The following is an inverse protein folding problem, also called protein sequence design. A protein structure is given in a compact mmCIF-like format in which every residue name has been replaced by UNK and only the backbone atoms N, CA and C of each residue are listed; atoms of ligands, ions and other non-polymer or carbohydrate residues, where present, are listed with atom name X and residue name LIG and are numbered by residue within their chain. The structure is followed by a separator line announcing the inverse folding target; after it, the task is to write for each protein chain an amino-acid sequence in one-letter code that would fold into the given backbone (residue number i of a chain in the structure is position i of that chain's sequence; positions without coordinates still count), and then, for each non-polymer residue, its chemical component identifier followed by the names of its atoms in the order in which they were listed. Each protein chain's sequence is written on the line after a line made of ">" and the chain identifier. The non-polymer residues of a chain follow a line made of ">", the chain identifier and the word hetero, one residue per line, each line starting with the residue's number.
data_IF_426450908505
#
_entry.id   IF_426450908505
#
_cell.length_a   1.000
_cell.length_b   1.000
_cell.length_c   1.000
_cell.angle_alpha   90.00
_cell.angle_beta   90.00
_cell.angle_gamma   90.00
#
_symmetry.space_group_name_H-M   'P 1'
#
loop_
_entity.id
_entity.type
_entity.pdbx_description
1 polymer ?
#
# COMPACT_ATOMS: atom_id res chain seq x y z
N UNK A 1 17.34 -2.31 14.88
CA UNK A 1 16.49 -2.50 13.29
C UNK A 1 15.81 -1.63 12.59
N UNK A 2 16.33 -2.53 11.44
CA UNK A 2 15.64 -1.94 10.04
C UNK A 2 14.75 -2.12 9.14
N UNK A 3 14.23 -1.75 7.87
CA UNK A 3 13.75 -2.21 6.81
C UNK A 3 12.28 -2.85 7.70
N UNK A 4 11.28 -2.49 8.59
CA UNK A 4 10.26 -2.61 9.19
C UNK A 4 9.05 -3.24 7.73
N UNK A 5 8.68 -4.21 7.64
CA UNK A 5 7.38 -4.02 7.28
C UNK A 5 6.55 -5.03 8.40
N UNK A 6 5.26 -4.68 8.31
CA UNK A 6 4.24 -5.42 9.12
C UNK A 6 3.05 -6.16 8.04
N UNK A 7 2.21 -7.43 8.63
CA UNK A 7 1.16 -7.30 7.91
C UNK A 7 -0.02 -8.27 8.83
N UNK A 8 -0.97 -8.12 8.42
CA UNK A 8 -1.83 -8.70 9.54
C UNK A 8 -2.30 -10.41 8.84
N UNK A 9 -2.59 -11.01 9.69
CA UNK A 9 -3.03 -12.75 9.19
C UNK A 9 -3.82 -12.58 9.80
N UNK A 10 -5.03 -12.57 9.18
CA UNK A 10 -6.60 -12.42 9.49
C UNK A 10 -6.80 -14.25 10.01
N UNK A 11 -6.74 -15.11 9.65
CA UNK A 11 -6.65 -16.43 9.22
C UNK A 11 -6.52 -16.90 11.29
N UNK A 12 -5.19 -16.54 11.55
CA UNK A 12 -4.54 -17.05 12.75
C UNK A 12 -4.67 -15.77 13.86
N UNK A 13 -4.89 -14.84 13.14
CA UNK A 13 -5.22 -13.29 13.92
C UNK A 13 -3.92 -13.09 15.04
N UNK A 14 -3.12 -12.89 14.07
CA UNK A 14 -1.54 -12.78 14.23
C UNK A 14 -1.24 -11.27 13.93
N UNK A 15 0.12 -10.67 14.05
CA UNK A 15 0.33 -9.50 13.64
C UNK A 15 2.34 -10.30 12.91
N UNK A 16 2.48 -10.05 11.83
CA UNK A 16 3.84 -10.45 11.52
C UNK A 16 4.61 -9.46 11.25
N UNK A 17 5.92 -9.31 11.64
CA UNK A 17 7.31 -8.33 11.17
C UNK A 17 7.46 -9.04 10.84
N UNK A 18 8.37 -8.71 9.73
CA UNK A 18 9.70 -8.88 9.19
C UNK A 18 10.54 -7.67 8.81
N UNK A 19 12.03 -7.74 9.35
CA UNK A 19 12.92 -6.86 9.48
C UNK A 19 14.43 -7.32 9.10
N UNK A 20 15.37 -6.52 8.88
CA UNK A 20 16.67 -6.62 8.71
C UNK A 20 17.42 -6.33 10.17
N UNK A 21 17.87 -7.27 10.40
CA UNK A 21 18.28 -7.47 12.33
C UNK A 21 19.74 -6.99 12.39
N UNK A 22 20.08 -5.86 12.34
CA UNK A 22 21.17 -4.90 12.25
C UNK A 22 21.83 -5.52 13.63
N UNK A 23 21.66 -6.33 14.87
CA UNK A 23 22.53 -7.03 15.69
C UNK A 23 22.33 -8.57 15.64
N UNK A 24 22.39 -9.10 14.36
CA UNK A 24 22.49 -10.62 13.91
C UNK A 24 23.19 -10.57 12.68
N UNK A 25 24.08 -9.63 11.96
CA UNK A 25 24.58 -9.15 10.27
C UNK A 25 23.65 -8.92 9.81
N UNK A 26 22.69 -8.26 9.38
CA UNK A 26 21.68 -7.85 9.22
C UNK A 26 20.87 -8.69 8.76
N UNK A 27 20.76 -9.71 9.14
CA UNK A 27 19.77 -10.98 8.23
C UNK A 27 18.89 -10.56 8.40
N UNK A 28 17.77 -11.04 7.26
CA UNK A 28 16.25 -11.13 7.43
C UNK A 28 15.84 -11.62 8.19
N UNK A 29 14.68 -11.22 9.19
CA UNK A 29 14.22 -11.95 10.41
C UNK A 29 12.76 -12.00 10.51
N UNK A 30 12.01 -12.65 11.00
CA UNK A 30 10.64 -12.22 11.09
C UNK A 30 10.29 -13.05 12.40
N UNK A 31 9.14 -12.31 13.07
CA UNK A 31 8.61 -12.43 14.02
C UNK A 31 7.06 -12.26 13.85
N UNK A 32 6.13 -13.37 15.21
CA UNK A 32 4.94 -13.37 15.39
C UNK A 32 4.42 -12.50 16.51
N UNK A 33 3.35 -11.87 16.48
CA UNK A 33 2.84 -11.41 17.26
C UNK A 33 1.31 -11.95 18.16
N UNK A 34 1.22 -11.63 18.83
CA UNK A 34 -0.49 -11.86 19.35
C UNK A 34 -0.86 -10.59 20.11
N UNK A 35 -1.67 -9.85 19.62
CA UNK A 35 -2.54 -8.78 20.15
C UNK A 35 -3.99 -8.72 21.20
N UNK A 36 -3.74 -8.83 22.23
CA UNK A 36 -4.88 -8.53 23.11
C UNK A 36 -4.62 -7.73 23.91
N UNK A 37 -6.05 -7.01 23.83
CA UNK A 37 -6.32 -5.69 24.24
C UNK A 37 -5.61 -4.43 23.60
N UNK A 38 -4.73 -3.80 24.37
CA UNK A 38 -3.87 -3.00 24.43
C UNK A 38 -2.50 -3.74 24.42
N UNK A 39 -2.45 -4.49 24.46
CA UNK A 39 -0.70 -5.07 24.79
C UNK A 39 -0.28 -5.76 23.25
N UNK A 40 0.87 -6.23 23.09
CA UNK A 40 1.08 -7.23 22.03
C UNK A 40 2.47 -8.25 22.48
N UNK A 41 1.95 -8.86 22.41
CA UNK A 41 3.12 -10.58 23.06
C UNK A 41 3.53 -11.02 21.50
N UNK A 42 4.71 -11.33 21.19
CA UNK A 42 5.93 -12.11 21.08
C UNK A 42 6.49 -13.39 20.64
N UNK A 43 6.25 -13.96 20.06
CA UNK A 43 6.92 -15.67 19.79
C UNK A 43 8.27 -15.17 19.94
N UNK A 44 9.26 -16.62 19.35
CA UNK A 44 10.47 -16.42 18.26
C UNK A 44 10.66 -16.12 17.37
N UNK A 45 11.49 -14.85 17.44
CA UNK A 45 12.23 -14.39 16.35
C UNK A 45 12.48 -15.66 14.94
N UNK A 46 12.74 -15.91 14.09
CA UNK A 46 12.87 -17.02 12.92
C UNK A 46 13.38 -15.91 12.11
N UNK A 47 14.87 -16.46 11.24
CA UNK A 47 15.50 -16.19 10.43
C UNK A 47 14.79 -16.37 8.98
N UNK A 48 14.43 -15.91 7.95
CA UNK A 48 13.84 -16.10 6.70
C UNK A 48 15.37 -15.92 5.78
N UNK A 49 16.33 -14.72 6.24
CA UNK A 49 17.15 -15.05 5.09
C UNK A 49 18.73 -14.74 6.05
N UNK A 50 19.38 -15.39 6.01
CA UNK A 50 21.23 -15.79 6.37
C UNK A 50 21.88 -14.69 5.77
N UNK A 51 21.63 -13.98 5.23
CA UNK A 51 22.56 -13.00 4.37
C UNK A 51 22.35 -11.72 4.81
N UNK A 52 22.64 -10.52 4.40
CA UNK A 52 22.24 -9.01 4.17
C UNK A 52 21.21 -8.30 3.65
N UNK A 53 20.13 -8.76 4.64
CA UNK A 53 18.71 -8.16 3.39
C UNK A 53 18.41 -6.45 3.51
N UNK A 54 17.84 -6.21 2.38
CA UNK A 54 17.16 -4.63 2.55
C UNK A 54 15.54 -4.90 1.59
N UNK A 55 15.21 -3.88 2.11
CA UNK A 55 14.27 -3.56 1.50
C UNK A 55 12.97 -4.32 1.81
N UNK A 56 12.34 -4.99 2.83
CA UNK A 56 11.80 -5.65 2.84
C UNK A 56 9.77 -5.21 2.95
N UNK A 57 9.11 -5.84 2.41
CA UNK A 57 7.43 -6.10 2.20
C UNK A 57 6.83 -7.44 2.62
N UNK A 58 6.26 -7.51 3.49
CA UNK A 58 5.04 -8.60 4.08
C UNK A 58 3.85 -8.61 3.41
N UNK A 59 3.68 -9.73 3.12
CA UNK A 59 2.27 -9.33 2.46
C UNK A 59 1.59 -10.84 3.10
N UNK A 60 0.22 -10.38 3.52
CA UNK A 60 -0.53 -11.39 3.95
C UNK A 60 -1.66 -12.03 2.35
N UNK A 61 -1.62 -13.38 2.14
CA UNK A 61 -2.22 -14.07 1.02
C UNK A 61 -3.26 -14.58 2.07
N UNK A 62 -4.60 -13.81 2.20
CA UNK A 62 -5.66 -14.93 2.75
C UNK A 62 -6.37 -16.00 2.11
N UNK A 63 -5.93 -16.42 0.95
CA UNK A 63 -6.61 -17.94 -0.12
C UNK A 63 -5.92 -18.93 0.55
N UNK A 64 -4.76 -18.82 0.58
CA UNK A 64 -3.57 -19.99 0.81
C UNK A 64 -3.23 -19.67 2.41
N UNK A 65 -3.71 -19.03 3.13
CA UNK A 65 -3.27 -19.02 4.68
C UNK A 65 -1.75 -18.77 4.64
N UNK A 66 -1.04 -17.84 4.17
CA UNK A 66 0.48 -17.59 3.84
C UNK A 66 0.78 -16.29 3.93
N UNK A 67 2.43 -15.94 4.66
CA UNK A 67 2.90 -14.53 4.68
C UNK A 67 3.87 -14.90 3.39
N UNK A 68 3.77 -13.73 2.12
CA UNK A 68 4.74 -13.76 1.55
C UNK A 68 5.62 -12.56 1.78
N UNK A 69 7.21 -12.46 1.84
CA UNK A 69 8.08 -11.78 2.29
C UNK A 69 8.95 -11.68 1.37
N UNK A 70 8.66 -10.71 0.56
CA UNK A 70 9.65 -10.01 -0.38
C UNK A 70 10.58 -9.05 -0.16
N UNK A 71 12.33 -9.34 -0.36
CA UNK A 71 13.10 -8.58 0.05
C UNK A 71 15.07 -8.62 -1.31
N UNK A 72 15.42 -7.44 -0.44
CA UNK A 72 16.55 -7.41 -1.71
C UNK A 72 17.38 -8.59 -0.99
N UNK A 73 18.16 -9.31 -1.58
CA UNK A 73 18.83 -10.16 -1.15
C UNK A 73 20.66 -9.99 -1.41
N UNK A 74 21.39 -9.26 -0.29
CA UNK A 74 22.49 -9.22 0.06
C UNK A 74 23.36 -10.61 -0.29
N UNK A 75 23.40 -11.69 -0.17
CA UNK A 75 23.66 -13.15 -0.48
C UNK A 75 23.46 -13.25 -2.17
N UNK A 76 22.66 -12.95 -2.02
CA UNK A 76 22.46 -13.50 -4.04
C UNK A 76 22.78 -11.80 -4.60
N UNK A 77 23.64 -11.31 -4.55
CA UNK A 77 23.87 -10.59 -5.70
C UNK A 77 22.76 -9.31 -5.67
N UNK A 78 22.47 -8.82 -4.48
CA UNK A 78 20.93 -7.95 -4.06
C UNK A 78 19.94 -7.95 -5.18
N UNK A 79 19.78 -9.65 -5.31
CA UNK A 79 18.34 -10.33 -6.25
C UNK A 79 17.10 -10.14 -5.65
N UNK A 80 16.04 -9.22 -6.01
CA UNK A 80 15.14 -9.27 -5.80
C UNK A 80 14.21 -10.85 -5.67
N UNK A 81 14.17 -11.13 -4.20
CA UNK A 81 13.60 -12.21 -3.63
C UNK A 81 12.81 -12.83 -3.22
N UNK A 82 11.60 -13.16 -3.44
CA UNK A 82 10.93 -13.80 -2.08
C UNK A 82 10.29 -15.20 -1.94
N UNK A 83 10.08 -15.36 -0.52
CA UNK A 83 9.72 -15.95 0.60
C UNK A 83 8.54 -16.69 1.47
N UNK A 84 7.88 -17.40 0.99
CA UNK A 84 6.62 -18.18 1.68
C UNK A 84 6.95 -18.96 2.88
N UNK A 85 5.83 -17.69 3.73
CA UNK A 85 6.03 -18.19 5.61
C UNK A 85 4.78 -18.50 6.04
N UNK A 86 4.80 -20.13 6.87
CA UNK A 86 3.56 -20.25 7.35
C UNK A 86 3.64 -19.95 9.04
N UNK A 87 2.10 -19.46 9.17
CA UNK A 87 2.14 -19.23 10.95
C UNK A 87 1.53 -20.06 11.37
N UNK A 88 2.12 -20.51 12.57
CA UNK A 88 1.04 -21.39 13.19
C UNK A 88 1.94 -20.97 15.02
N UNK A 89 0.32 -20.59 15.58
CA UNK A 89 0.87 -20.17 16.88
C UNK A 89 1.13 -18.84 17.08
N UNK A 90 2.29 -18.97 17.91
CA UNK A 90 3.05 -17.87 17.35
C UNK A 90 4.77 -18.32 16.93
N UNK A 91 4.61 -19.07 16.22
CA UNK A 91 6.07 -19.28 15.74
C UNK A 91 5.60 -19.33 13.98
N UNK A 92 6.79 -18.82 13.09
CA UNK A 92 6.45 -19.10 12.05
C UNK A 92 7.59 -20.06 10.90
N UNK A 93 7.30 -20.69 10.00
CA UNK A 93 8.37 -21.27 9.65
C UNK A 93 8.35 -20.86 7.81
N UNK A 94 9.50 -21.28 6.82
CA UNK A 94 9.37 -20.23 6.21
C UNK A 94 9.76 -21.93 5.13
N UNK A 95 9.46 -21.50 3.56
CA UNK A 95 9.53 -22.26 2.42
C UNK A 95 11.17 -22.23 1.91
N UNK A 96 11.27 -22.59 0.26
CA UNK A 96 12.32 -22.08 -0.40
C UNK A 96 12.26 -20.63 -1.06
N UNK A 97 13.38 -19.76 -0.84
CA UNK A 97 13.43 -18.89 -1.51
C UNK A 97 13.26 -18.73 -2.70
N UNK A 98 12.88 -17.70 -3.63
CA UNK A 98 12.78 -17.66 -4.76
C UNK A 98 13.15 -16.45 -5.64
N UNK A 99 13.70 -16.61 -6.66
CA UNK A 99 14.38 -15.29 -7.06
C UNK A 99 13.47 -14.75 -8.24
N UNK A 100 12.22 -13.71 -7.86
CA UNK A 100 11.63 -12.96 -8.79
C UNK A 100 12.56 -11.73 -10.22
N UNK A 101 14.18 -11.53 -9.09
CA UNK A 101 14.38 -10.16 -10.31
C UNK A 101 16.24 -10.86 -10.28
N UNK A 102 16.30 -10.98 -11.05
CA UNK A 102 17.82 -11.40 -11.37
C UNK A 102 18.89 -10.11 -11.24
N UNK A 103 18.65 -9.24 -10.99
CA UNK A 103 19.39 -8.05 -10.53
C UNK A 103 18.73 -7.21 -9.31
N UNK A 104 19.15 -6.02 -8.86
CA UNK A 104 19.42 -5.72 -8.06
C UNK A 104 17.86 -4.53 -7.95
N UNK A 105 17.09 -4.90 -6.63
CA UNK A 105 15.66 -3.83 -7.06
C UNK A 105 15.47 -3.08 -5.03
N UNK A 106 15.20 -1.77 -5.55
CA UNK A 106 14.62 -1.34 -4.12
C UNK A 106 13.26 -0.75 -5.02
N UNK A 107 12.86 -0.53 -3.43
CA UNK A 107 11.23 0.52 -3.06
C UNK A 107 10.85 -0.33 -3.41
N UNK A 108 10.79 -2.11 -2.99
CA UNK A 108 9.70 -3.42 -3.12
C UNK A 108 8.37 -2.81 -2.51
N UNK A 109 7.09 -3.29 -2.52
CA UNK A 109 6.14 -3.25 -2.01
C UNK A 109 5.13 -4.04 -2.55
N UNK A 110 4.82 -5.34 -2.07
CA UNK A 110 3.68 -6.26 -2.20
C UNK A 110 2.34 -6.00 -1.89
N UNK A 111 1.35 -6.41 -2.67
CA UNK A 111 -0.33 -6.34 -2.17
C UNK A 111 -0.07 -8.10 -2.77
N UNK A 112 -1.73 -7.91 -2.26
CA UNK A 112 -2.77 -9.73 -2.49
C UNK A 112 -3.68 -8.95 -3.11
N UNK A 113 -4.08 -9.91 -4.30
CA UNK A 113 -5.22 -9.36 -5.55
C UNK A 113 -6.19 -10.71 -4.39
N UNK A 114 -6.84 -10.17 -3.91
CA UNK A 114 -7.87 -11.69 -3.76
C UNK A 114 -8.80 -11.88 -4.44
N UNK A 115 -9.20 -11.06 -5.51
CA UNK A 115 -9.98 -12.04 -6.63
C UNK A 115 -9.04 -12.45 -7.70
N UNK A 116 -8.14 -12.35 -7.54
CA UNK A 116 -7.43 -13.49 -9.14
C UNK A 116 -6.55 -14.39 -7.91
N UNK A 117 -6.67 -14.33 -6.37
CA UNK A 117 -5.68 -15.06 -5.76
C UNK A 117 -4.17 -14.73 -5.89
N UNK A 118 -3.52 -13.76 -6.17
CA UNK A 118 -2.41 -13.45 -6.56
C UNK A 118 -1.76 -12.57 -5.83
N UNK A 119 -0.20 -12.81 -5.56
CA UNK A 119 0.65 -11.76 -5.04
C UNK A 119 1.01 -10.81 -5.95
N UNK A 120 1.07 -9.63 -5.70
CA UNK A 120 1.32 -8.39 -7.13
C UNK A 120 2.57 -7.94 -6.50
N UNK A 121 3.86 -7.96 -6.68
CA UNK A 121 5.41 -7.26 -6.30
C UNK A 121 5.56 -5.74 -7.49
N UNK A 122 5.41 -4.88 -6.93
CA UNK A 122 5.74 -3.27 -7.51
C UNK A 122 7.20 -3.43 -6.66
N UNK A 123 7.82 -3.13 -8.04
CA UNK A 123 9.58 -2.71 -7.28
C UNK A 123 10.32 -1.72 -8.12
N UNK A 124 11.32 -0.95 -7.58
CA UNK A 124 12.20 -0.12 -8.78
C UNK A 124 13.32 -1.65 -9.19
N UNK A 125 13.45 -1.65 -10.71
CA UNK A 125 14.11 -2.97 -11.44
C UNK A 125 15.84 -2.02 -11.49
N UNK A 126 16.37 -2.19 -10.40
CA UNK A 126 18.27 -1.48 -11.01
C UNK A 126 18.70 -2.10 -11.99
N UNK A 127 18.16 -3.50 -12.16
CA UNK A 127 18.65 -3.89 -13.94
C UNK A 127 18.47 -3.82 -14.76
N UNK A 128 17.29 -3.01 -15.40
CA UNK A 128 16.75 -2.13 -16.04
C UNK A 128 16.44 -0.54 -15.82
N UNK A 129 17.39 0.11 -15.18
CA UNK A 129 17.81 1.67 -15.21
C UNK A 129 17.24 2.16 -13.94
N UNK A 130 16.34 1.36 -13.20
CA UNK A 130 15.31 1.94 -11.94
C UNK A 130 14.29 1.95 -12.42
N UNK A 131 13.75 1.48 -13.41
CA UNK A 131 12.68 1.26 -14.45
C UNK A 131 11.47 1.05 -12.99
N UNK A 132 10.47 1.56 -13.07
CA UNK A 132 9.16 1.21 -11.90
C UNK A 132 8.08 -0.37 -12.63
N UNK A 133 8.43 -1.57 -11.99
CA UNK A 133 8.23 -3.15 -12.61
C UNK A 133 7.44 -3.67 -12.03
N UNK A 134 6.42 -4.21 -12.56
CA UNK A 134 5.28 -5.16 -11.44
C UNK A 134 5.43 -6.54 -11.69
N UNK A 135 5.24 -7.57 -11.12
CA UNK A 135 5.77 -9.13 -10.99
C UNK A 135 4.43 -9.47 -10.47
N UNK A 136 3.60 -10.83 -10.51
CA UNK A 136 2.87 -11.39 -10.10
C UNK A 136 3.09 -12.30 -9.83
N UNK A 137 3.10 -13.19 -8.39
CA UNK A 137 3.39 -14.63 -8.25
C UNK A 137 2.09 -15.32 -7.47
N UNK A 138 2.43 -16.65 -7.60
CA UNK A 138 1.44 -17.38 -7.24
C UNK A 138 1.77 -18.19 -5.86
N UNK A 139 1.11 -18.20 -5.07
CA UNK A 139 1.58 -19.32 -4.20
C UNK A 139 0.79 -20.68 -4.12
N UNK A 140 1.98 -21.76 -4.06
CA UNK A 140 1.50 -23.07 -3.69
C UNK A 140 2.26 -23.73 -2.83
N UNK A 141 1.42 -24.16 -1.54
CA UNK A 141 1.32 -24.40 -0.35
C UNK A 141 2.74 -23.45 0.22
N UNK A 142 3.89 -24.17 -0.24
CA UNK A 142 5.29 -23.35 0.55
C UNK A 142 6.12 -22.53 -0.25
N UNK A 143 5.44 -22.78 -1.35
CA UNK A 143 6.46 -22.34 -2.51
C UNK A 143 5.63 -21.13 -3.27
N UNK A 144 6.17 -20.14 -4.01
CA UNK A 144 5.78 -19.33 -5.01
C UNK A 144 6.50 -19.44 -6.08
N UNK A 145 5.99 -19.37 -7.36
CA UNK A 145 6.09 -18.75 -8.50
C UNK A 145 5.58 -17.49 -9.43
N UNK A 146 6.57 -17.03 -10.17
CA UNK A 146 5.99 -15.61 -11.17
C UNK A 146 5.82 -16.02 -12.21
N UNK A 147 5.22 -14.81 -12.75
CA UNK A 147 4.88 -14.69 -14.47
C UNK A 147 6.08 -13.54 -14.95
N UNK A 148 5.94 -13.53 -16.18
CA UNK A 148 6.46 -12.33 -16.71
C UNK A 148 6.69 -10.59 -15.69
N UNK A 149 7.75 -10.10 -15.52
CA UNK A 149 8.01 -8.82 -14.87
C UNK A 149 7.64 -7.92 -16.16
N UNK A 150 6.27 -6.92 -16.08
CA UNK A 150 6.01 -5.40 -16.86
C UNK A 150 6.50 -4.50 -15.97
N UNK A 151 7.45 -3.50 -16.73
CA UNK A 151 7.37 -2.02 -16.65
C UNK A 151 6.18 -1.07 -16.80
N UNK A 152 5.56 -0.70 -15.45
CA UNK A 152 4.45 0.47 -15.68
C UNK A 152 4.90 1.71 -16.04
N UNK A 153 6.81 1.92 -15.46
CA UNK A 153 6.84 3.08 -15.71
C UNK A 153 8.23 3.35 -16.26
N UNK A 154 8.89 3.54 -17.42
CA UNK A 154 10.02 3.55 -18.02
C UNK A 154 11.05 4.76 -18.07
N UNK A 155 11.39 5.03 -16.69
CA UNK A 155 12.04 6.09 -16.00
C UNK A 155 12.29 5.16 -14.38
N UNK A 156 13.68 5.75 -13.76
CA UNK A 156 13.38 5.77 -12.54
C UNK A 156 12.45 5.91 -11.13
N UNK A 157 11.88 4.96 -10.36
CA UNK A 157 10.41 5.43 -9.84
C UNK A 157 11.02 4.58 -8.30
N UNK A 158 10.49 5.62 -7.62
CA UNK A 158 11.14 5.24 -5.89
C UNK A 158 9.62 5.57 -5.51
N UNK A 159 10.06 5.33 -4.09
CA UNK A 159 8.86 5.58 -2.65
C UNK A 159 7.73 4.40 -3.31
N UNK A 160 8.01 3.71 -4.01
CA UNK A 160 6.48 2.62 -4.37
C UNK A 160 6.28 2.09 -3.49
N UNK A 161 4.61 2.43 -3.81
CA UNK A 161 3.76 1.69 -2.81
C UNK A 161 2.49 0.91 -3.83
N UNK A 162 2.54 -0.49 -3.61
CA UNK A 162 0.91 -0.85 -4.54
C UNK A 162 0.07 -1.56 -3.24
N UNK A 163 -1.07 -1.00 -3.88
CA UNK A 163 -2.25 -1.55 -2.96
C UNK A 163 -3.30 -2.30 -4.04
N UNK A 164 -4.49 -3.02 -2.88
CA UNK A 164 -5.55 -3.83 -3.72
C UNK A 164 -6.45 -3.39 -3.57
N UNK A 165 -7.23 -2.71 -4.83
CA UNK A 165 -8.28 -2.05 -4.60
C UNK A 165 -9.88 -3.26 -4.76
N UNK A 166 -10.55 -3.80 -3.88
CA UNK A 166 -10.96 -4.27 -4.02
C UNK A 166 -12.33 -4.65 -4.61
N UNK A 167 -12.73 -3.35 -5.20
CA UNK A 167 -14.46 -2.93 -5.53
C UNK A 167 -14.00 -3.06 -6.96
N UNK A 168 -13.42 -2.55 -7.29
CA UNK A 168 -12.79 -2.61 -8.45
C UNK A 168 -11.79 -3.95 -9.18
N UNK A 169 -11.37 -4.61 -8.21
CA UNK A 169 -10.52 -5.52 -8.64
C UNK A 169 -9.33 -5.11 -9.31
N UNK A 170 -8.59 -4.65 -8.81
CA UNK A 170 -7.83 -3.43 -9.40
C UNK A 170 -6.17 -3.47 -8.64
N UNK A 171 -4.89 -3.47 -8.98
CA UNK A 171 -3.68 -3.12 -8.10
C UNK A 171 -3.85 -1.53 -8.36
N UNK A 172 -3.71 -0.59 -7.26
CA UNK A 172 -2.89 0.74 -7.68
C UNK A 172 -1.56 1.01 -7.21
N UNK A 173 -0.64 1.63 -8.05
CA UNK A 173 0.67 1.65 -7.71
C UNK A 173 1.01 2.95 -7.61
N UNK A 174 1.48 3.56 -6.38
CA UNK A 174 1.69 4.57 -5.49
C UNK A 174 3.37 5.28 -6.09
N UNK A 175 3.91 5.95 -6.76
CA UNK A 175 5.31 6.50 -6.57
C UNK A 175 5.78 7.64 -7.01
N UNK A 176 7.24 7.91 -6.57
CA UNK A 176 7.68 9.48 -7.58
C UNK A 176 8.34 8.79 -8.55
N UNK A 177 7.94 9.54 -9.53
CA UNK A 177 8.70 9.93 -11.13
C UNK A 177 9.92 10.50 -11.32
N UNK A 178 10.86 9.63 -11.27
CA UNK A 178 11.95 10.77 -11.10
C UNK A 178 12.52 11.12 -12.14
N UNK A 179 11.56 10.28 -14.01
CA UNK A 179 11.61 11.04 -14.70
C UNK A 179 10.78 11.91 -15.56
N UNK A 180 10.17 12.51 -14.26
CA UNK A 180 8.99 13.21 -14.63
C UNK A 180 9.08 14.42 -13.31
N UNK A 181 10.80 14.85 -12.94
CA UNK A 181 10.73 15.73 -11.83
C UNK A 181 10.49 15.06 -10.45
N UNK A 182 10.58 14.29 -9.86
CA UNK A 182 10.26 13.30 -9.16
C UNK A 182 8.32 13.44 -8.48
N UNK A 183 7.34 13.88 -9.47
CA UNK A 183 6.50 13.99 -9.18
C UNK A 183 5.89 12.69 -8.39
N UNK A 184 4.71 12.99 -7.96
CA UNK A 184 4.10 11.93 -7.46
C UNK A 184 2.80 11.38 -8.39
N UNK A 185 3.29 10.37 -8.66
CA UNK A 185 2.51 9.60 -9.89
C UNK A 185 1.81 8.25 -9.34
N UNK A 186 0.61 7.45 -9.76
CA UNK A 186 -0.51 6.21 -10.30
C UNK A 186 -0.19 6.30 -11.25
N UNK A 187 -0.38 4.49 -11.06
CA UNK A 187 -0.60 4.17 -12.10
C UNK A 187 -1.83 2.36 -11.67
N UNK A 188 -3.09 1.87 -12.76
CA UNK A 188 -3.55 1.12 -12.43
C UNK A 188 -3.64 -0.08 -12.95
N UNK A 189 -2.99 -1.33 -12.41
CA UNK A 189 -2.94 -2.56 -12.98
C UNK A 189 -3.93 -3.30 -12.72
N UNK A 190 -4.17 -4.40 -13.86
CA UNK A 190 -5.23 -5.32 -14.20
C UNK A 190 -4.56 -6.76 -14.33
N UNK A 191 -4.87 -7.53 -13.12
CA UNK A 191 -4.00 -8.94 -12.75
C UNK A 191 -5.27 -9.72 -13.94
N UNK A 192 -4.21 -11.04 -14.75
CA UNK A 192 -5.21 -11.41 -15.51
C UNK A 192 -4.10 -13.12 -15.82
N UNK A 193 -4.21 -14.43 -14.73
CA UNK A 193 -3.61 -15.44 -14.75
C UNK A 193 -2.42 -15.08 -13.92
N UNK A 194 -1.47 -15.12 -14.23
CA UNK A 194 0.07 -14.60 -13.88
C UNK A 194 0.80 -13.54 -14.55
N UNK A 195 -0.18 -12.83 -15.24
CA UNK A 195 0.46 -11.66 -16.44
C UNK A 195 -0.22 -10.34 -15.58
N UNK A 196 0.19 -9.33 -15.32
CA UNK A 196 -0.25 -7.81 -15.09
C UNK A 196 -0.27 -6.91 -16.59
N UNK A 197 -0.84 -6.03 -16.72
CA UNK A 197 -1.06 -5.06 -17.42
C UNK A 197 -1.52 -3.44 -16.76
N UNK A 198 -0.39 -2.85 -17.12
CA UNK A 198 -0.68 -0.86 -16.63
C UNK A 198 -1.42 -0.37 -17.56
N UNK A 199 -2.11 0.32 -17.04
CA UNK A 199 -3.16 1.40 -17.45
C UNK A 199 -2.01 2.59 -17.37
N UNK A 200 -2.68 3.84 -17.86
CA UNK A 200 -1.97 5.15 -18.37
C UNK A 200 -1.81 5.83 -16.61
N UNK A 201 -0.15 6.06 -16.49
CA UNK A 201 0.31 6.78 -15.10
C UNK A 201 -0.87 8.04 -15.18
N UNK A 202 -0.69 8.48 -13.75
CA UNK A 202 -1.51 9.84 -13.97
C UNK A 202 -1.03 10.55 -12.73
N UNK A 203 -0.60 12.07 -13.01
CA UNK A 203 0.15 12.57 -11.84
C UNK A 203 -0.54 12.96 -10.20
N UNK A 204 -0.44 12.49 -9.01
CA UNK A 204 -1.41 13.31 -8.37
C UNK A 204 -1.14 14.74 -7.84
N UNK A 205 0.62 14.64 -7.84
CA UNK A 205 1.12 15.65 -7.04
C UNK A 205 2.56 16.24 -7.74
N UNK A 206 2.27 17.55 -8.49
CA UNK A 206 3.39 18.16 -9.41
C UNK A 206 4.41 19.08 -8.90
N UNK A 207 4.82 18.19 -7.59
CA UNK A 207 5.97 18.12 -6.73
C UNK A 207 6.71 16.86 -6.78
N UNK A 208 7.70 16.75 -5.32
CA UNK A 208 8.64 16.01 -5.02
C UNK A 208 7.67 15.23 -4.12
N UNK A 209 6.56 13.84 -4.17
CA UNK A 209 5.97 13.57 -2.93
C UNK A 209 7.17 12.05 -2.09
N UNK A 210 7.49 12.46 -1.16
CA UNK A 210 8.24 11.91 -0.57
C UNK A 210 7.60 10.74 0.45
N UNK A 211 8.07 9.39 1.43
CA UNK A 211 7.80 8.89 2.11
C UNK A 211 6.09 8.57 1.82
N UNK A 212 5.66 8.35 0.57
CA UNK A 212 4.64 8.13 0.26
C UNK A 212 4.19 6.31 0.92
N UNK A 213 2.94 6.60 1.08
CA UNK A 213 2.02 5.48 2.12
C UNK A 213 0.86 5.37 1.30
N UNK A 214 0.00 4.62 0.60
CA UNK A 214 -0.95 4.35 0.21
C UNK A 214 -1.76 2.95 1.08
N UNK A 215 -3.00 3.17 0.92
CA UNK A 215 -4.36 2.26 1.30
C UNK A 215 -5.01 2.44 0.69
N UNK A 216 -6.59 1.38 0.60
CA UNK A 216 -7.38 1.24 0.39
C UNK A 216 -8.26 0.90 1.20
N UNK A 217 -9.31 2.32 1.17
CA UNK A 217 -10.74 2.39 2.14
C UNK A 217 -11.88 1.90 1.12
N UNK A 218 -12.05 0.71 1.82
CA UNK A 218 -12.99 0.08 1.42
C UNK A 218 -14.64 0.83 1.69
N UNK A 219 -14.25 1.63 2.50
CA UNK A 219 -15.74 2.46 2.79
C UNK A 219 -15.98 3.85 1.91
N UNK A 220 -15.21 4.05 1.46
CA UNK A 220 -15.38 5.07 0.65
C UNK A 220 -14.88 4.62 -1.06
N UNK A 221 -14.51 3.64 -1.28
CA UNK A 221 -14.08 3.12 -2.76
C UNK A 221 -12.98 3.67 -3.07
N UNK A 222 -11.83 4.48 -2.28
CA UNK A 222 -11.20 4.97 -3.22
C UNK A 222 -9.67 4.79 -2.35
N UNK A 223 -8.51 4.90 -3.41
CA UNK A 223 -7.36 4.37 -2.82
C UNK A 223 -6.89 5.82 -2.13
N UNK A 224 -6.05 5.69 -1.05
CA UNK A 224 -6.01 7.06 -0.01
C UNK A 224 -4.25 7.17 0.00
N UNK A 225 -3.91 7.84 -1.04
CA UNK A 225 -2.45 8.01 -0.78
C UNK A 225 -1.82 9.54 0.19
N UNK A 226 -0.91 8.82 1.56
CA UNK A 226 -0.77 10.03 2.00
C UNK A 226 1.00 10.29 1.65
N UNK A 227 1.66 11.16 1.62
CA UNK A 227 3.02 11.60 1.20
C UNK A 227 3.38 12.46 2.40
N UNK A 228 4.78 13.40 2.21
CA UNK A 228 5.11 14.49 2.75
C UNK A 228 5.46 15.39 1.09
N UNK A 229 5.22 16.29 1.02
CA UNK A 229 4.66 17.53 -0.19
C UNK A 229 6.06 18.46 0.12
N UNK A 230 6.83 18.32 -0.49
CA UNK A 230 7.94 18.95 -0.97
C UNK A 230 7.74 20.70 -1.56
N UNK A 231 6.72 20.21 -2.47
CA UNK A 231 6.58 21.66 -2.96
C UNK A 231 5.36 22.85 -2.03
N UNK A 232 4.98 22.17 -0.76
CA UNK A 232 4.33 22.93 0.07
C UNK A 232 5.33 22.52 1.88
N UNK A 233 6.27 23.18 1.60
CA UNK A 233 7.03 23.13 3.28
C UNK A 233 7.30 21.55 3.08
N UNK A 234 7.49 20.80 2.82
CA UNK A 234 7.40 19.11 3.28
C UNK A 234 6.29 18.76 3.90
N UNK A 235 5.28 19.38 4.00
CA UNK A 235 3.82 19.51 5.02
C UNK A 235 3.15 17.72 4.81
N UNK A 236 2.85 16.99 5.65
CA UNK A 236 1.94 16.02 5.37
C UNK A 236 0.84 16.05 4.41
N UNK A 237 0.96 15.44 3.34
CA UNK A 237 -0.23 15.68 2.38
C UNK A 237 -1.13 14.56 2.49
N UNK A 238 -2.48 14.31 2.90
CA UNK A 238 -3.32 13.23 1.99
C UNK A 238 -4.24 13.37 0.37
N UNK A 239 -4.18 12.34 -0.04
CA UNK A 239 -5.11 12.85 -1.46
C UNK A 239 -5.65 11.64 -1.93
N UNK A 240 -7.19 11.40 -2.13
CA UNK A 240 -7.85 10.14 -2.36
C UNK A 240 -7.65 10.14 -3.96
N UNK A 241 -7.66 9.00 -4.81
CA UNK A 241 -7.64 8.48 -5.54
C UNK A 241 -8.88 7.28 -6.17
N UNK A 242 -9.76 7.89 -6.87
CA UNK A 242 -10.81 7.26 -7.51
C UNK A 242 -10.33 6.24 -8.91
N UNK A 243 -10.38 4.77 -8.86
CA UNK A 243 -10.28 3.71 -10.12
C UNK A 243 -11.34 3.76 -11.04
N UNK A 244 -11.30 3.81 -12.06
CA UNK A 244 -12.59 3.11 -13.13
C UNK A 244 -11.50 2.71 -14.76
N UNK A 245 -12.00 1.42 -14.38
CA UNK A 245 -11.33 0.98 -15.27
C UNK A 245 -9.71 0.78 -15.47
N UNK A 246 -9.10 0.81 -16.08
CA UNK A 246 -7.81 1.16 -16.05
C UNK A 246 -6.64 2.54 -15.79
N UNK A 247 -8.03 3.31 -15.02
CA UNK A 247 -7.89 4.66 -15.08
C UNK A 247 -7.66 5.03 -13.48
N UNK A 248 -7.28 6.08 -12.86
CA UNK A 248 -7.04 6.87 -11.79
C UNK A 248 -7.59 8.22 -11.89
N UNK A 249 -8.49 8.86 -10.90
CA UNK A 249 -8.90 10.35 -11.13
C UNK A 249 -8.24 10.85 -9.05
N UNK A 250 -7.59 11.53 -9.30
CA UNK A 250 -7.80 12.29 -8.09
C UNK A 250 -8.09 13.33 -7.62
N UNK A 251 -8.65 13.48 -6.52
CA UNK A 251 -9.72 14.50 -5.36
C UNK A 251 -8.79 15.81 -5.21
N UNK A 252 -9.41 16.62 -4.33
CA UNK A 252 -8.23 17.57 -4.10
C UNK A 252 -7.37 17.41 -2.79
N UNK A 253 -5.82 17.40 -2.67
CA UNK A 253 -5.01 17.61 -1.76
C UNK A 253 -5.54 17.92 -0.55
N UNK A 254 -5.30 17.81 0.66
CA UNK A 254 -5.79 17.64 2.14
C UNK A 254 -4.24 17.90 2.63
N UNK A 255 -3.84 18.98 3.74
CA UNK A 255 -2.84 19.15 4.11
C UNK A 255 -3.26 18.60 5.79
N UNK A 256 -2.39 17.34 5.94
CA UNK A 256 -3.25 16.88 7.41
C UNK A 256 -2.19 17.40 8.75
N UNK A 257 -0.64 17.45 7.84
CA UNK A 257 0.41 18.31 9.47
C UNK A 257 1.08 19.42 8.49
N UNK A 258 0.65 20.56 8.92
CA UNK A 258 1.44 21.57 8.72
C UNK A 258 3.24 22.18 8.98
N UNK A 259 3.78 20.79 9.47
CA UNK A 259 4.93 21.09 9.62
C UNK A 259 5.68 19.68 8.53
N UNK A 260 7.01 19.79 8.70
CA UNK A 260 7.71 19.28 7.98
C UNK A 260 7.16 17.76 8.53
N UNK A 261 6.65 16.42 7.61
CA UNK A 261 6.29 15.13 7.74
C UNK A 261 6.96 14.03 7.57
N UNK A 262 7.74 12.95 7.97
CA UNK A 262 8.67 12.34 7.40
C UNK A 262 8.08 10.36 8.02
N UNK A 263 8.50 9.26 7.25
CA UNK A 263 8.02 8.32 7.71
C UNK A 263 6.74 8.10 7.54
N UNK A 264 5.83 8.33 6.70
CA UNK A 264 4.84 8.46 6.85
C UNK A 264 3.88 6.72 6.20
N UNK A 265 3.21 6.75 7.38
CA UNK A 265 2.78 4.99 6.80
C UNK A 265 1.19 5.04 7.65
N UNK A 266 0.13 4.54 7.03
CA UNK A 266 -1.36 4.41 6.82
C UNK A 266 -1.63 2.88 6.80
N UNK A 267 -2.55 3.14 7.36
CA UNK A 267 -4.09 2.14 7.54
C UNK A 267 -4.97 2.42 7.56
N UNK A 268 -6.02 1.22 6.85
CA UNK A 268 -7.48 1.03 7.32
C UNK A 268 -7.90 0.76 7.89
N UNK A 269 -8.73 0.89 8.76
CA UNK A 269 -9.35 0.66 10.01
C UNK A 269 -10.78 -0.16 9.42
N UNK A 270 -11.21 -0.92 9.27
CA UNK A 270 -12.60 -1.64 8.41
C UNK A 270 -13.78 -1.44 9.38
N UNK A 271 -13.53 -1.59 10.27
CA UNK A 271 -14.54 -1.73 11.98
C UNK A 271 -14.57 0.05 11.98
N UNK A 272 -14.07 0.72 11.82
CA UNK A 272 -14.59 2.20 12.29
C UNK A 272 -14.51 2.89 10.99
N UNK A 273 -14.51 2.32 10.26
CA UNK A 273 -14.27 2.82 8.20
C UNK A 273 -13.26 4.57 8.52
N UNK A 274 -12.12 4.05 9.32
CA UNK A 274 -11.23 5.05 9.27
C UNK A 274 -10.11 4.78 8.47
N UNK A 275 -8.95 5.89 8.01
CA UNK A 275 -7.92 6.10 7.47
C UNK A 275 -7.11 6.25 9.02
N UNK A 276 -6.20 6.01 9.68
CA UNK A 276 -4.98 6.27 10.54
C UNK A 276 -3.62 6.35 9.53
N UNK A 277 -3.13 7.27 9.72
CA UNK A 277 -1.90 8.04 9.19
C UNK A 277 -0.74 8.57 10.48
N UNK A 278 0.35 7.62 10.51
CA UNK A 278 1.28 7.48 11.45
C UNK A 278 2.41 8.44 10.71
N UNK A 279 2.91 9.32 11.32
CA UNK A 279 4.64 9.60 10.71
C UNK A 279 5.21 10.31 11.81
N UNK A 280 6.46 10.90 11.53
CA UNK A 280 7.61 11.65 12.44
C UNK A 280 6.66 12.86 11.97
N UNK A 281 6.40 13.94 13.27
CA UNK A 281 6.35 15.00 13.62
C UNK A 281 7.21 16.10 13.51
N UNK A 282 8.22 16.84 12.69
CA UNK A 282 9.24 17.89 12.41
C UNK A 282 8.97 19.07 13.63
N UNK A 283 7.05 19.38 13.11
CA UNK A 283 6.72 20.11 14.45
C UNK A 283 6.88 20.66 15.76
N UNK A 284 6.94 18.95 15.93
CA UNK A 284 6.70 18.50 17.83
C UNK A 284 7.75 17.88 17.70
N UNK A 285 9.64 18.18 17.78
CA UNK A 285 10.59 17.90 17.98
C UNK A 285 10.44 16.32 17.55
N UNK A 286 10.54 15.78 15.74
CA UNK A 286 9.96 14.91 15.47
C UNK A 286 9.78 13.38 16.50
N UNK A 287 8.51 13.87 17.01
CA UNK A 287 7.62 12.60 18.04
C UNK A 287 7.25 11.89 16.61
N UNK A 288 6.90 10.69 17.26
CA UNK A 288 5.78 9.79 16.12
C UNK A 288 4.68 10.63 16.87
N UNK A 289 3.81 10.76 15.80
CA UNK A 289 2.61 11.56 15.67
C UNK A 289 1.62 10.34 14.90
N UNK A 290 0.10 10.29 15.73
CA UNK A 290 -0.82 9.97 14.78
C UNK A 290 -1.85 10.31 14.40
N UNK A 291 -2.67 10.50 13.15
CA UNK A 291 -4.14 11.17 12.91
C UNK A 291 -4.96 10.01 12.48
N UNK A 292 -5.96 10.45 12.53
CA UNK A 292 -7.63 9.36 11.93
C UNK A 292 -7.76 10.40 11.28
N UNK A 293 -8.44 10.32 10.22
CA UNK A 293 -8.97 10.71 9.03
C UNK A 293 -10.27 9.72 8.72
N UNK A 294 -11.41 10.53 8.44
CA UNK A 294 -12.52 9.71 7.52
C UNK A 294 -12.44 10.74 6.29
N UNK A 295 -12.27 10.37 5.41
CA UNK A 295 -12.04 10.87 3.83
C UNK A 295 -13.30 10.45 3.33
N UNK A 296 -14.64 11.31 3.64
CA UNK A 296 -15.73 11.27 2.74
C UNK A 296 -15.39 12.00 1.20
N UNK A 297 -16.29 11.05 0.56
CA UNK A 297 -16.08 11.64 -1.07
C UNK A 297 -16.54 12.67 -1.00
N UNK A 298 -15.71 13.82 -1.17
CA UNK A 298 -16.27 15.37 -0.96
C UNK A 298 -17.44 15.30 -2.99
N UNK A 299 -18.41 16.29 -1.99
CA UNK A 299 -19.66 16.47 -2.88
C UNK A 299 -19.15 16.83 -4.26
N UNK A 300 -19.93 16.63 -5.12
CA UNK A 300 -19.10 16.71 -6.42
C UNK A 300 -20.20 17.68 -6.70
N UNK A 301 -20.04 19.10 -7.36
CA UNK A 301 -20.95 20.32 -7.20
C UNK A 301 -21.74 19.91 -8.17
N UNK A 302 -22.90 20.09 -8.15
CA UNK A 302 -24.38 19.82 -9.48
C UNK A 302 -24.78 18.68 -9.44
N UNK A 303 -23.97 17.49 -8.91
CA UNK A 303 -24.33 16.65 -8.79
C UNK A 303 -25.75 15.85 -8.13
N UNK A 304 -26.55 15.11 -7.86
CA UNK A 304 -27.48 14.55 -7.20
C UNK A 304 -26.98 13.50 -6.31
N UNK A 305 -26.85 13.51 -5.02
CA UNK A 305 -26.77 12.69 -4.10
C UNK A 305 -28.26 11.97 -3.70
N UNK A 306 -27.75 10.52 -3.26
CA UNK A 306 -29.13 9.84 -2.30
C UNK A 306 -28.58 9.55 -1.35
N UNK A 307 -29.04 9.12 -0.59
CA UNK A 307 -29.34 8.25 0.56
C UNK A 307 -29.11 6.42 0.14
N UNK A 308 -28.15 5.86 0.72
CA UNK A 308 -28.18 4.13 0.57
C UNK A 308 -28.69 3.80 1.73
N UNK A 309 -29.00 2.70 1.71
CA UNK A 309 -29.13 1.35 2.82
C UNK A 309 -28.61 1.18 3.80
N UNK A 310 -27.51 1.53 3.59
CA UNK A 310 -26.67 1.35 4.63
C UNK A 310 -26.30 2.84 5.67
N UNK A 311 -26.99 3.81 4.78
CA UNK A 311 -26.62 5.17 5.81
C UNK A 311 -25.75 6.47 4.93
N UNK A 312 -25.21 5.67 4.13
CA UNK A 312 -24.16 6.65 3.18
C UNK A 312 -24.93 6.95 2.11
N UNK A 313 -23.97 8.36 1.76
CA UNK A 313 -24.87 9.20 0.50
C UNK A 313 -23.93 9.18 -1.16
N UNK A 314 -24.49 8.53 -2.19
CA UNK A 314 -23.95 8.62 -3.16
C UNK A 314 -24.42 8.96 -4.38
N UNK A 315 -23.96 9.22 -5.42
CA UNK A 315 -24.44 9.20 -6.54
C UNK A 315 -25.21 8.57 -7.08
N UNK A 316 -25.28 7.24 -7.06
CA UNK A 316 -25.82 6.07 -7.49
C UNK A 316 -27.26 6.13 -6.79
N UNK A 317 -28.04 6.13 -7.89
CA UNK A 317 -30.12 6.38 -7.53
C UNK A 317 -29.98 5.48 -6.25
N UNK A 318 -30.96 5.88 -5.53
CA UNK A 318 -32.04 5.27 -5.33
C UNK A 318 -32.93 5.61 -4.42
N UNK A 319 -34.41 5.06 -3.87
CA UNK A 319 -35.54 5.37 -3.64
C UNK A 319 -35.44 7.22 -2.23
N UNK A 320 -34.46 7.59 -2.06
CA UNK A 320 -34.24 8.33 -1.43
C UNK A 320 -33.36 9.62 -1.77
N UNK A 321 -33.90 10.58 -2.63
CA UNK A 321 -32.84 11.64 -3.02
C UNK A 321 -32.68 12.59 -1.69
N UNK A 322 -31.14 12.37 -1.42
CA UNK A 322 -30.66 13.63 -0.35
C UNK A 322 -30.64 14.85 -0.88
N UNK A 323 -30.08 14.84 -1.84
CA UNK A 323 -30.20 16.68 -2.49
C UNK A 323 -29.16 17.07 -3.34
N UNK A 324 -28.65 17.98 -4.01
CA UNK A 324 -27.88 18.72 -4.58
C UNK A 324 -26.99 19.26 -4.22
N UNK A 325 -25.69 18.73 -4.50
CA UNK A 325 -24.04 19.31 -3.95
C UNK A 325 -24.22 20.62 -4.49
N UNK A 326 -23.77 22.15 -3.53
CA UNK A 326 -23.82 23.41 -4.19
C UNK A 326 -21.89 23.43 -3.98
N UNK A 327 -21.75 22.73 -3.43
CA UNK A 327 -20.34 22.67 -2.55
C UNK A 327 -19.26 21.62 -2.94
N UNK A 328 -17.91 21.34 -2.88
CA UNK A 328 -17.62 20.24 -2.68
C UNK A 328 -17.43 19.55 -1.17
N UNK A 329 -18.38 20.54 -0.15
CA UNK A 329 -18.51 20.49 1.37
C UNK A 329 -19.94 20.29 1.83
N UNK A 330 -20.85 21.11 0.28
CA UNK A 330 -22.08 21.32 1.21
C UNK A 330 -23.20 20.49 0.00
N UNK A 331 -24.15 20.05 0.67
CA UNK A 331 -25.05 19.53 0.19
C UNK A 331 -26.82 20.37 0.54
N UNK A 332 -27.50 20.85 -0.75
CA UNK A 332 -28.55 21.50 -0.64
C UNK A 332 -29.62 20.48 -0.63
N UNK A 333 -29.91 19.99 0.52
CA UNK A 333 -31.28 19.36 0.77
C UNK A 333 -32.51 19.21 0.06
N UNK A 334 -33.03 18.14 -0.54
CA UNK A 334 -34.50 18.12 -1.06
C UNK A 334 -35.15 17.94 0.55
N UNK A 335 -35.74 19.10 0.91
CA UNK A 335 -36.90 18.55 1.87
C UNK A 335 -38.54 18.31 1.07
N UNK A 336 -38.56 16.62 0.98
CA UNK A 336 -39.56 16.57 0.52
C UNK A 336 -40.69 17.25 1.40
N UNK A 337 -41.52 18.02 0.59
CA UNK A 337 -42.62 18.34 0.90
C UNK A 337 -43.72 17.46 1.08
#
# INVERSE_FOLDING_TARGET
>A
TSQISATFDSDSNKVVLSYRDNGNSDYGTSIVGTVSGTAISFGTAVLFNSAATYTTSATFDSDSNKVVISYRDGGASSYGTAIVGTVSGTAISFGTAVVFEAASCDWMSGTFDSDSNKVVIAYQDNGNSGYGTGIVGTVSGTSISFGTAVVFEAASSTNIRAIFDSDNNKVVVAYDDVGNSEYGTGVVGTVSGTAISFGTPVVFETAHADYVSAVFDSASNTAVISYQDRGNSSYGTVIQGTVSGTSISYGTAVVFEAASSSYIGSTFDSDSNKVVIAYSDAGNSAYGTAIVGAFTTSFVTGSKYYVQNDGTISTVSSSVNAGLAISTTSLLLNGDS
#
